data_IF_997277422923
#
_entry.id   IF_997277422923
#
_cell.length_a   1.000
_cell.length_b   1.000
_cell.length_c   1.000
_cell.angle_alpha   90.00
_cell.angle_beta   90.00
_cell.angle_gamma   90.00
#
_symmetry.space_group_name_H-M   'P 1'
#
loop_
_entity.id
_entity.type
_entity.pdbx_description
1 polymer ?
#
# COMPACT_ATOMS: atom_id res chain seq x y z
N UNK A 1 11.43 39.74 -9.46
CA UNK A 1 9.98 39.58 -8.74
C UNK A 1 9.67 37.71 -9.19
N UNK A 2 10.07 36.82 -8.25
CA UNK A 2 9.75 35.49 -8.71
C UNK A 2 8.16 34.83 -8.71
N UNK A 3 7.62 34.88 -10.17
CA UNK A 3 6.15 35.01 -10.52
C UNK A 3 5.70 33.13 -9.90
N UNK A 4 4.67 33.13 -8.89
CA UNK A 4 4.00 31.56 -8.20
C UNK A 4 3.70 31.44 -9.67
N UNK A 5 3.80 30.89 -9.80
CA UNK A 5 2.95 29.38 -11.07
C UNK A 5 2.15 28.64 -10.35
N UNK A 6 0.89 29.05 -9.93
CA UNK A 6 -0.22 27.87 -10.15
C UNK A 6 -0.06 27.52 -11.00
N UNK A 7 0.07 26.10 -10.95
CA UNK A 7 -0.57 24.85 -12.18
C UNK A 7 -1.94 24.29 -11.81
N UNK A 8 -2.67 24.90 -12.37
CA UNK A 8 -3.98 24.51 -12.05
C UNK A 8 -4.27 23.16 -12.45
N UNK A 9 -4.59 21.98 -12.39
CA UNK A 9 -4.71 20.84 -12.40
C UNK A 9 -5.90 20.76 -13.55
N UNK A 10 -5.63 21.07 -14.90
CA UNK A 10 -6.52 20.84 -16.10
C UNK A 10 -7.06 19.34 -16.12
N UNK A 11 -8.58 19.34 -16.72
CA UNK A 11 -9.17 18.24 -16.64
C UNK A 11 -8.27 17.08 -17.32
N UNK A 12 -8.19 15.94 -16.75
CA UNK A 12 -7.46 14.73 -17.24
C UNK A 12 -8.33 14.67 -18.83
N UNK A 13 -7.02 13.98 -19.77
CA UNK A 13 -7.51 14.35 -21.21
C UNK A 13 -8.48 12.68 -21.41
N UNK A 14 -9.76 13.34 -21.63
CA UNK A 14 -10.84 12.61 -22.21
C UNK A 14 -10.30 11.73 -23.65
N UNK A 15 -9.83 10.60 -23.01
CA UNK A 15 -9.55 9.40 -24.23
C UNK A 15 -10.88 9.04 -24.84
N UNK A 16 -11.09 9.80 -26.26
CA UNK A 16 -12.12 9.41 -27.02
C UNK A 16 -12.15 7.99 -27.50
N UNK A 17 -12.34 6.85 -26.45
CA UNK A 17 -12.56 5.69 -26.84
C UNK A 17 -13.63 5.76 -27.03
N UNK A 18 -13.95 4.26 -28.47
CA UNK A 18 -15.49 3.60 -28.23
C UNK A 18 -16.02 3.19 -27.04
N UNK A 19 -17.19 3.54 -26.48
CA UNK A 19 -17.24 2.59 -24.92
C UNK A 19 -17.94 1.58 -25.08
N UNK A 20 -18.09 1.00 -26.00
CA UNK A 20 -18.60 -0.75 -26.47
C UNK A 20 -17.50 -1.52 -25.77
N UNK A 21 -16.72 -1.19 -25.35
CA UNK A 21 -15.66 -2.35 -24.73
C UNK A 21 -16.34 -2.57 -23.52
N UNK A 22 -17.26 -3.79 -22.75
CA UNK A 22 -17.29 -4.04 -22.18
C UNK A 22 -16.34 -4.29 -20.65
N UNK A 23 -16.90 -3.77 -19.61
CA UNK A 23 -16.25 -3.98 -18.62
C UNK A 23 -15.62 -5.24 -18.42
N UNK A 24 -16.05 -6.64 -18.63
CA UNK A 24 -15.61 -7.81 -18.59
C UNK A 24 -14.25 -8.01 -19.48
N UNK A 25 -14.08 -7.24 -20.65
CA UNK A 25 -12.62 -7.17 -20.86
C UNK A 25 -11.75 -6.61 -20.86
N UNK A 26 -12.04 -5.75 -19.88
CA UNK A 26 -11.11 -5.21 -19.36
C UNK A 26 -9.93 -5.72 -18.12
N UNK A 27 -11.17 -6.72 -17.25
CA UNK A 27 -11.26 -7.47 -16.04
C UNK A 27 -11.04 -8.97 -16.46
N UNK A 28 -10.99 -9.58 -17.60
CA UNK A 28 -10.71 -10.47 -18.62
C UNK A 28 -9.14 -10.55 -18.59
N UNK A 29 -8.46 -11.68 -17.12
CA UNK A 29 -7.07 -12.39 -17.63
C UNK A 29 -7.34 -12.95 -18.76
N UNK A 30 -6.43 -11.76 -19.37
CA UNK A 30 -6.10 -12.28 -21.23
C UNK A 30 -4.88 -14.02 -20.34
N UNK A 31 -5.64 -14.87 -21.06
CA UNK A 31 -4.67 -16.56 -20.98
C UNK A 31 -3.36 -16.10 -20.79
N UNK A 32 -2.97 -16.15 -19.43
CA UNK A 32 -1.32 -16.25 -19.29
C UNK A 32 -0.82 -16.80 -20.17
N UNK A 33 -0.32 -16.35 -20.82
CA UNK A 33 0.48 -16.81 -21.82
C UNK A 33 2.38 -17.12 -21.27
N UNK A 34 2.97 -18.17 -21.92
CA UNK A 34 3.89 -18.30 -21.13
C UNK A 34 5.32 -17.35 -21.34
N UNK A 35 5.37 -16.54 -22.49
CA UNK A 35 5.50 -15.30 -22.06
C UNK A 35 5.55 -14.22 -21.33
N UNK A 36 4.61 -14.07 -20.93
CA UNK A 36 3.65 -13.13 -20.06
C UNK A 36 4.44 -14.15 -18.27
N UNK A 37 4.42 -15.00 -18.34
CA UNK A 37 4.75 -16.17 -16.59
C UNK A 37 6.31 -15.90 -16.96
N UNK A 38 6.78 -16.22 -18.01
CA UNK A 38 8.63 -16.08 -17.84
C UNK A 38 8.67 -14.64 -17.39
N UNK A 39 7.77 -13.50 -17.99
CA UNK A 39 8.38 -11.73 -17.43
C UNK A 39 8.18 -11.75 -15.83
N UNK A 40 7.09 -12.13 -15.89
CA UNK A 40 6.56 -12.28 -14.27
C UNK A 40 7.60 -12.90 -13.29
N UNK A 41 8.22 -14.08 -14.05
CA UNK A 41 9.25 -14.86 -12.95
C UNK A 41 11.01 -14.10 -13.27
N UNK A 42 11.05 -13.43 -14.14
CA UNK A 42 12.06 -12.80 -14.38
C UNK A 42 12.29 -11.69 -13.54
N UNK A 43 11.12 -10.46 -13.51
CA UNK A 43 10.86 -9.52 -12.63
C UNK A 43 10.84 -9.76 -11.09
N UNK A 44 10.34 -11.09 -11.01
CA UNK A 44 10.59 -11.80 -9.17
C UNK A 44 12.15 -12.08 -9.01
N UNK A 45 12.42 -12.62 -9.62
CA UNK A 45 14.00 -13.18 -9.69
C UNK A 45 15.19 -11.57 -9.47
N UNK A 46 14.66 -10.51 -9.99
CA UNK A 46 15.17 -9.16 -10.12
C UNK A 46 15.29 -8.73 -8.68
N UNK A 47 14.10 -8.82 -8.23
CA UNK A 47 13.66 -8.03 -7.35
C UNK A 47 14.38 -9.00 -5.79
N UNK A 48 13.92 -10.73 -5.97
CA UNK A 48 14.82 -11.45 -4.96
C UNK A 48 16.75 -10.90 -4.92
N UNK A 49 17.18 -10.20 -5.70
CA UNK A 49 18.49 -10.48 -6.21
C UNK A 49 18.71 -8.57 -5.44
N UNK A 50 17.90 -8.69 -4.90
CA UNK A 50 18.09 -6.67 -4.62
C UNK A 50 17.57 -6.47 -3.63
N UNK A 51 17.40 -7.44 -2.32
CA UNK A 51 17.42 -7.49 -1.35
C UNK A 51 18.80 -8.29 -0.31
N UNK A 52 19.96 -7.75 0.66
CA UNK A 52 20.67 -7.90 1.27
C UNK A 52 20.16 -9.31 2.25
N UNK A 53 21.07 -9.81 3.03
CA UNK A 53 20.69 -10.66 3.76
C UNK A 53 19.74 -10.29 4.78
N UNK A 54 20.32 -9.07 5.28
CA UNK A 54 19.29 -8.77 6.72
C UNK A 54 18.13 -7.98 6.46
N UNK A 55 18.04 -7.55 5.48
CA UNK A 55 16.49 -6.86 4.46
C UNK A 55 16.25 -8.10 4.64
N UNK A 56 16.21 -9.48 3.86
CA UNK A 56 15.63 -11.08 3.82
C UNK A 56 14.68 -10.96 4.93
N UNK A 57 16.10 -10.80 6.44
CA UNK A 57 15.88 -11.34 7.09
C UNK A 57 14.57 -10.02 8.68
N UNK A 58 14.57 -9.18 8.48
CA UNK A 58 13.62 -8.34 8.56
C UNK A 58 12.23 -8.44 8.04
N UNK A 59 12.60 -8.69 6.84
CA UNK A 59 11.16 -9.15 5.95
C UNK A 59 10.17 -9.91 6.81
N UNK A 60 11.34 -11.12 6.90
CA UNK A 60 10.59 -12.56 7.44
C UNK A 60 10.43 -12.40 9.04
N UNK A 61 10.66 -11.26 9.85
CA UNK A 61 10.57 -11.69 11.37
C UNK A 61 9.36 -10.94 11.58
N UNK A 62 8.47 -10.77 12.40
CA UNK A 62 7.25 -10.76 12.79
C UNK A 62 7.90 -9.30 14.07
N UNK A 63 7.56 -8.14 13.57
CA UNK A 63 8.05 -7.18 14.88
C UNK A 63 7.29 -7.88 15.99
N UNK A 64 8.50 -7.37 17.51
CA UNK A 64 7.88 -7.55 18.58
C UNK A 64 6.32 -7.07 19.40
N UNK A 65 6.03 -7.80 20.23
CA UNK A 65 4.74 -7.18 20.52
C UNK A 65 5.29 -5.60 21.66
N UNK A 66 6.01 -5.89 22.20
CA UNK A 66 7.02 -4.62 22.74
C UNK A 66 7.25 -3.06 21.65
N UNK A 67 7.62 -3.60 20.53
CA UNK A 67 8.12 -2.87 19.26
C UNK A 67 6.36 -1.95 18.98
N UNK A 68 5.87 -3.14 19.08
CA UNK A 68 4.17 -2.64 18.04
C UNK A 68 3.32 -1.91 19.11
N UNK A 69 3.76 -2.21 20.68
CA UNK A 69 3.31 -1.21 21.98
C UNK A 69 3.69 -0.11 21.89
N UNK A 70 4.80 0.13 21.97
CA UNK A 70 6.10 1.63 21.63
C UNK A 70 5.36 2.40 20.54
N UNK A 71 5.32 1.96 19.42
CA UNK A 71 4.35 2.46 18.18
C UNK A 71 3.20 2.95 18.51
N UNK A 72 2.25 2.04 18.79
CA UNK A 72 0.80 2.41 18.97
C UNK A 72 0.93 3.35 20.18
N UNK A 73 1.74 3.40 21.38
CA UNK A 73 1.99 4.49 22.24
C UNK A 73 2.50 5.79 21.70
N UNK A 74 3.03 5.84 20.54
CA UNK A 74 3.82 7.07 20.03
C UNK A 74 2.99 7.77 19.30
N UNK A 75 1.82 7.53 18.76
CA UNK A 75 1.06 7.86 17.43
C UNK A 75 0.72 9.19 18.18
N UNK A 76 0.87 10.35 16.96
CA UNK A 76 -0.07 11.76 17.31
C UNK A 76 -1.47 11.87 17.61
N UNK A 77 -1.55 12.25 18.94
CA UNK A 77 -3.43 12.40 18.99
C UNK A 77 -3.98 13.61 18.12
N UNK A 78 -5.20 13.63 18.15
CA UNK A 78 -5.79 14.85 17.60
C UNK A 78 -5.51 14.77 16.04
N UNK A 79 -5.23 13.70 15.56
CA UNK A 79 -5.34 13.62 14.05
C UNK A 79 -6.79 12.84 13.28
N UNK A 80 -7.01 13.20 12.40
CA UNK A 80 -8.18 12.74 11.66
C UNK A 80 -8.10 11.54 11.24
N UNK A 81 -9.38 10.75 11.72
CA UNK A 81 -9.17 9.15 11.29
C UNK A 81 -8.81 8.75 9.81
N UNK A 82 -8.32 7.56 9.77
CA UNK A 82 -8.16 7.11 8.66
C UNK A 82 -9.49 6.92 7.71
N UNK A 83 -9.46 6.06 6.86
CA UNK A 83 -10.67 5.85 5.78
C UNK A 83 -11.39 4.79 6.58
N UNK A 84 -10.85 3.98 7.50
CA UNK A 84 -12.21 2.59 8.73
C UNK A 84 -12.27 3.71 9.67
N UNK A 85 -11.95 5.12 9.53
CA UNK A 85 -13.11 5.68 10.83
C UNK A 85 -11.73 6.06 12.52
N UNK A 86 -11.39 5.09 12.60
CA UNK A 86 -10.84 4.40 13.61
C UNK A 86 -10.28 6.08 14.31
N UNK A 87 -9.97 6.58 15.42
CA UNK A 87 -9.61 7.49 15.87
C UNK A 87 -7.84 6.94 16.65
N UNK A 88 -7.34 7.51 17.11
CA UNK A 88 -5.80 6.90 17.74
C UNK A 88 -6.25 6.46 18.57
N UNK A 89 -6.78 8.02 19.56
CA UNK A 89 -7.70 7.27 21.25
C UNK A 89 -8.45 6.10 21.08
N UNK A 90 -9.14 5.85 20.64
CA UNK A 90 -9.25 4.12 20.79
C UNK A 90 -8.43 3.03 20.41
N UNK A 91 -7.75 3.26 18.92
CA UNK A 91 -6.52 2.13 18.81
C UNK A 91 -5.53 2.10 20.06
N UNK A 92 -5.35 3.65 20.88
CA UNK A 92 -4.53 3.25 22.01
C UNK A 92 -5.41 2.69 23.13
N UNK A 93 -6.90 3.05 23.63
CA UNK A 93 -7.25 2.26 24.57
C UNK A 93 -7.82 0.97 24.43
N UNK A 94 -7.92 0.55 22.93
CA UNK A 94 -8.09 -1.02 22.67
C UNK A 94 -7.21 -2.12 23.00
N UNK A 95 -5.76 -1.48 22.74
CA UNK A 95 -4.54 -2.29 22.40
C UNK A 95 -4.32 -3.74 23.43
N UNK A 96 -4.35 -3.27 24.58
CA UNK A 96 -4.73 -4.61 25.78
C UNK A 96 -5.55 -5.71 25.42
N UNK A 97 -7.36 -5.51 24.69
CA UNK A 97 -7.75 -6.41 24.28
C UNK A 97 -7.57 -6.86 22.89
N UNK A 98 -6.85 -6.12 21.90
CA UNK A 98 -6.21 -6.63 20.05
C UNK A 98 -5.35 -7.75 20.88
N UNK A 99 -4.37 -7.28 22.17
CA UNK A 99 -3.25 -8.15 22.19
C UNK A 99 -3.27 -9.63 22.81
N UNK A 100 -4.87 -9.84 23.07
CA UNK A 100 -5.09 -10.56 23.81
C UNK A 100 -5.22 -10.81 25.69
N UNK A 101 -4.70 -10.00 25.81
CA UNK A 101 -4.51 -9.40 27.34
C UNK A 101 -5.87 -9.25 28.13
N UNK A 102 -6.47 -10.91 28.23
CA UNK A 102 -7.98 -10.29 28.46
C UNK A 102 -7.51 -12.00 29.66
#
# INVERSE_FOLDING_TARGET
MVESRNDTIGPSPMIKGDRTKSYKALYSAEDETEDTRRKRREVLTLVDRKLDEEQNRQLDELPSEELIEDVVQSLPKGKSPGHDGVIVEVLKAGWGYMNGDC
#
